data_IF_887728801126
#
_entry.id   IF_887728801126
#
_cell.length_a   1.000
_cell.length_b   1.000
_cell.length_c   1.000
_cell.angle_alpha   90.00
_cell.angle_beta   90.00
_cell.angle_gamma   90.00
#
_symmetry.space_group_name_H-M   'P 1'
#
loop_
_entity.id
_entity.type
_entity.pdbx_description
1 polymer ?
#
# COMPACT_ATOMS: atom_id res chain seq x y z
N UNK A 1 0.31 0.97 -52.00
CA UNK A 1 0.36 1.15 -50.54
C UNK A 1 1.80 0.04 -50.13
N UNK A 2 2.02 -0.38 -49.95
CA UNK A 2 3.02 -1.86 -49.47
C UNK A 2 2.34 -2.42 -48.44
N UNK A 3 2.28 -3.70 -47.95
CA UNK A 3 1.09 -4.22 -47.30
C UNK A 3 2.14 -3.64 -45.98
N UNK A 4 1.37 -3.97 -45.19
CA UNK A 4 2.19 -3.85 -43.45
C UNK A 4 2.75 -2.34 -42.99
N UNK A 5 2.58 -1.32 -43.71
CA UNK A 5 3.11 0.49 -43.66
C UNK A 5 2.00 1.02 -43.56
N UNK A 6 2.20 2.17 -42.81
CA UNK A 6 1.19 3.62 -43.05
C UNK A 6 1.20 4.27 -44.26
N UNK A 7 0.35 5.10 -44.36
CA UNK A 7 0.86 6.31 -45.45
C UNK A 7 2.15 7.49 -45.38
N UNK A 8 2.63 7.00 -44.14
CA UNK A 8 4.33 7.85 -44.26
C UNK A 8 5.54 6.39 -44.01
N UNK A 9 5.03 5.19 -44.87
CA UNK A 9 5.65 4.48 -44.73
C UNK A 9 6.29 3.73 -43.53
N UNK A 10 5.91 3.63 -42.18
CA UNK A 10 6.21 2.82 -41.03
C UNK A 10 5.53 1.76 -41.12
N UNK A 11 5.81 0.43 -40.10
CA UNK A 11 5.27 -0.37 -40.08
C UNK A 11 4.23 -0.12 -38.99
N UNK A 12 3.08 -0.63 -39.41
CA UNK A 12 2.31 -0.23 -38.60
C UNK A 12 2.21 -1.49 -37.06
N UNK A 13 2.15 -0.64 -35.86
CA UNK A 13 2.22 -1.36 -35.02
C UNK A 13 1.09 -1.68 -34.82
N UNK A 14 1.15 -3.20 -34.20
CA UNK A 14 0.20 -4.03 -33.88
C UNK A 14 -0.93 -3.26 -33.04
N UNK A 15 -2.39 -2.76 -32.95
CA UNK A 15 -3.07 -2.30 -31.92
C UNK A 15 -3.45 -3.23 -31.11
N UNK A 16 -2.76 -2.38 -29.72
CA UNK A 16 -3.35 -3.38 -28.25
C UNK A 16 -4.37 -3.90 -28.44
N UNK A 17 -4.82 -5.20 -27.92
CA UNK A 17 -6.20 -5.60 -28.14
C UNK A 17 -6.68 -4.64 -27.49
N UNK A 18 -7.85 -4.74 -27.98
CA UNK A 18 -9.39 -4.00 -27.67
C UNK A 18 -9.67 -4.71 -26.26
N UNK A 19 -9.53 -3.83 -24.84
CA UNK A 19 -10.56 -4.86 -24.03
C UNK A 19 -11.59 -5.20 -24.44
N UNK A 20 -11.76 -6.64 -24.14
CA UNK A 20 -12.64 -7.41 -24.17
C UNK A 20 -13.82 -7.10 -23.21
N UNK A 21 -15.33 -7.37 -23.43
CA UNK A 21 -16.44 -6.50 -22.57
C UNK A 21 -16.34 -7.17 -21.70
N UNK A 22 -17.02 -7.77 -20.79
CA UNK A 22 -16.94 -8.33 -19.36
C UNK A 22 -15.77 -9.63 -19.03
N UNK A 23 -14.56 -9.01 -19.75
CA UNK A 23 -13.51 -9.68 -18.66
C UNK A 23 -12.91 -8.28 -17.75
N UNK A 24 -12.71 -8.44 -16.17
CA UNK A 24 -11.69 -7.30 -16.10
C UNK A 24 -10.51 -7.34 -16.59
N UNK A 25 -10.25 -5.69 -16.75
CA UNK A 25 -9.04 -5.46 -16.94
C UNK A 25 -7.40 -6.34 -16.75
N UNK A 26 -7.11 -7.41 -17.21
CA UNK A 26 -5.94 -8.01 -16.84
C UNK A 26 -4.94 -7.13 -16.00
N UNK A 27 -4.21 -7.68 -14.65
CA UNK A 27 -3.39 -6.72 -13.81
C UNK A 27 -2.60 -6.82 -15.40
N UNK A 28 -1.92 -5.35 -15.70
CA UNK A 28 -0.85 -5.53 -16.22
C UNK A 28 0.45 -5.24 -15.03
N UNK A 29 1.11 -6.13 -15.10
CA UNK A 29 1.78 -6.44 -13.89
C UNK A 29 3.34 -6.24 -14.94
N UNK A 30 4.01 -5.16 -14.95
CA UNK A 30 5.48 -4.99 -15.05
C UNK A 30 6.72 -5.90 -14.51
N UNK A 31 7.33 -6.44 -14.76
CA UNK A 31 8.40 -7.23 -14.27
C UNK A 31 8.26 -8.95 -13.87
N UNK A 32 8.71 -9.79 -12.95
CA UNK A 32 8.83 -10.90 -12.93
C UNK A 32 8.82 -11.04 -11.41
N UNK A 33 7.94 -11.70 -10.74
CA UNK A 33 8.07 -12.02 -9.13
C UNK A 33 9.71 -12.62 -9.17
N UNK A 34 10.30 -12.02 -7.96
CA UNK A 34 11.33 -13.25 -7.37
C UNK A 34 11.31 -14.24 -7.01
N UNK A 35 11.32 -15.43 -7.15
CA UNK A 35 11.54 -16.46 -5.85
C UNK A 35 12.15 -17.00 -4.80
N UNK A 36 11.30 -16.38 -4.05
CA UNK A 36 11.39 -16.00 -2.48
C UNK A 36 11.80 -17.18 -1.72
N UNK A 37 13.12 -17.83 -0.30
CA UNK A 37 13.44 -19.04 0.16
C UNK A 37 12.96 -18.66 1.47
N UNK A 38 12.52 -19.46 2.60
CA UNK A 38 12.29 -19.49 3.85
C UNK A 38 10.94 -19.13 4.00
N UNK A 39 10.92 -18.24 5.10
CA UNK A 39 9.75 -17.18 5.54
C UNK A 39 10.42 -15.64 5.56
N UNK A 40 10.08 -14.95 4.33
CA UNK A 40 10.76 -13.87 4.02
C UNK A 40 9.82 -12.74 5.38
N UNK A 41 10.55 -12.15 5.85
CA UNK A 41 9.46 -10.53 6.44
C UNK A 41 9.07 -9.90 4.88
N UNK A 42 7.53 -9.79 5.60
CA UNK A 42 6.57 -9.00 5.16
C UNK A 42 6.73 -7.17 5.48
N UNK A 43 6.61 -6.75 4.13
CA UNK A 43 6.69 -5.24 4.83
C UNK A 43 5.78 -4.21 3.71
N UNK A 44 3.96 -3.37 4.66
CA UNK A 44 3.60 -2.98 3.91
C UNK A 44 3.37 -1.56 4.32
N UNK A 45 3.56 -0.54 2.69
CA UNK A 45 3.96 0.63 2.99
C UNK A 45 2.76 1.58 2.79
N UNK A 46 1.71 2.36 3.60
CA UNK A 46 0.87 2.80 2.87
C UNK A 46 1.02 4.30 2.55
N UNK A 47 1.06 4.47 1.46
CA UNK A 47 1.77 5.87 1.41
C UNK A 47 0.18 6.80 1.32
N UNK A 48 0.19 8.21 1.71
CA UNK A 48 -0.45 8.68 2.10
C UNK A 48 -1.19 9.45 0.62
N UNK A 49 -2.49 9.66 0.33
CA UNK A 49 -2.69 10.53 -0.92
C UNK A 49 -1.42 10.24 -2.05
N UNK A 50 -1.40 9.62 -2.03
CA UNK A 50 -0.27 8.86 -3.46
C UNK A 50 -1.31 8.53 -4.60
N UNK A 51 -1.06 9.17 -5.61
CA UNK A 51 -2.40 9.23 -6.35
C UNK A 51 -1.29 9.22 -7.97
N UNK A 52 -1.60 8.13 -9.00
CA UNK A 52 -1.50 8.14 -10.01
C UNK A 52 -0.64 8.60 -10.88
N UNK A 53 -1.84 10.03 -11.17
CA UNK A 53 -1.63 11.43 -11.81
C UNK A 53 -0.36 11.95 -11.15
N UNK A 54 -0.21 12.42 -10.07
CA UNK A 54 0.94 12.91 -9.09
C UNK A 54 2.15 11.88 -9.12
N UNK A 55 2.25 10.81 -9.94
CA UNK A 55 3.63 9.65 -10.04
C UNK A 55 4.33 10.63 -10.96
N UNK A 56 5.56 10.36 -11.64
CA UNK A 56 6.51 10.05 -12.62
C UNK A 56 6.53 9.12 -13.72
N UNK A 57 6.05 7.98 -13.19
CA UNK A 57 5.89 6.82 -13.48
C UNK A 57 4.79 6.38 -14.32
N UNK A 58 3.77 7.46 -13.81
CA UNK A 58 2.40 7.37 -15.16
C UNK A 58 2.45 8.60 -15.92
N UNK A 59 3.23 9.25 -16.40
CA UNK A 59 3.58 10.73 -17.14
C UNK A 59 3.82 11.72 -16.25
N UNK A 60 3.31 11.88 -15.15
CA UNK A 60 3.89 12.93 -14.89
C UNK A 60 5.31 13.78 -14.99
N UNK A 61 5.12 15.08 -15.76
CA UNK A 61 6.61 15.81 -16.41
C UNK A 61 6.92 16.17 -15.44
N UNK A 62 6.62 16.46 -14.35
CA UNK A 62 7.47 17.49 -13.18
C UNK A 62 8.67 15.99 -12.22
N UNK A 63 8.34 14.93 -12.82
CA UNK A 63 8.74 13.83 -11.89
C UNK A 63 9.33 13.78 -10.44
N UNK A 64 7.89 13.94 -9.50
CA UNK A 64 8.19 14.59 -8.33
C UNK A 64 8.31 12.77 -7.47
N UNK A 65 8.48 12.00 -7.88
CA UNK A 65 8.25 10.32 -7.26
C UNK A 65 9.62 9.87 -7.91
N UNK A 66 11.32 10.30 -7.89
CA UNK A 66 12.19 9.52 -9.22
C UNK A 66 12.46 8.25 -7.99
N UNK A 67 12.14 8.06 -6.93
CA UNK A 67 12.89 7.01 -5.72
C UNK A 67 11.95 6.19 -5.92
N UNK A 68 10.74 6.19 -6.60
CA UNK A 68 9.38 5.75 -6.39
C UNK A 68 9.34 5.15 -7.86
N UNK A 69 9.65 6.03 -8.62
CA UNK A 69 9.86 5.92 -10.40
C UNK A 69 10.84 4.47 -10.45
N UNK A 70 11.97 4.40 -10.13
CA UNK A 70 13.26 3.70 -9.55
C UNK A 70 12.55 2.23 -9.12
N UNK A 71 12.11 2.08 -7.97
CA UNK A 71 11.76 1.03 -7.31
C UNK A 71 10.82 0.04 -8.35
N UNK A 72 9.50 0.94 -9.14
CA UNK A 72 8.51 0.88 -9.69
C UNK A 72 9.06 -0.51 -10.99
N UNK A 73 10.50 0.26 -11.35
CA UNK A 73 11.12 -0.46 -12.58
C UNK A 73 11.93 -1.99 -12.24
N UNK A 74 12.20 -1.87 -10.91
CA UNK A 74 12.50 -2.93 -10.59
C UNK A 74 11.79 -3.96 -9.85
N UNK A 75 10.49 -3.60 -9.63
CA UNK A 75 9.45 -4.46 -8.72
C UNK A 75 8.19 -4.44 -9.81
N UNK A 76 7.43 -5.00 -9.32
CA UNK A 76 6.15 -5.46 -9.83
C UNK A 76 5.21 -4.39 -9.53
N UNK A 77 4.80 -3.72 -10.81
CA UNK A 77 4.24 -2.58 -10.72
C UNK A 77 2.58 -2.90 -11.07
N UNK A 78 1.72 -2.70 -10.19
CA UNK A 78 -0.01 -2.84 -11.14
C UNK A 78 -0.38 -1.24 -11.30
N UNK A 79 -0.19 -1.44 -12.88
CA UNK A 79 -0.44 -0.27 -13.53
C UNK A 79 -2.33 0.11 -13.72
N UNK A 80 -2.84 -0.39 -13.13
CA UNK A 80 -4.66 -0.83 -12.89
C UNK A 80 -4.92 -1.10 -11.87
N UNK A 81 -4.62 -0.66 -10.44
CA UNK A 81 -4.75 -0.68 -8.97
C UNK A 81 -5.49 0.54 -8.90
N UNK A 82 -6.83 0.49 -8.17
CA UNK A 82 -7.44 1.33 -8.07
C UNK A 82 -8.72 1.08 -6.20
N UNK A 83 -8.24 2.71 -5.78
CA UNK A 83 -8.80 2.43 -4.31
C UNK A 83 -10.33 2.14 -4.32
N UNK A 84 -11.36 1.29 -3.44
CA UNK A 84 -12.34 1.65 -3.25
C UNK A 84 -13.26 3.29 -3.04
N UNK A 85 -12.15 3.60 -2.22
CA UNK A 85 -12.49 4.68 -1.55
C UNK A 85 -11.36 6.02 -1.40
N UNK A 86 -11.98 6.82 -1.17
CA UNK A 86 -10.64 8.29 -0.81
C UNK A 86 -10.44 8.24 0.30
N UNK A 87 -11.46 8.25 1.45
CA UNK A 87 -11.27 8.93 2.85
C UNK A 87 -9.46 7.34 3.04
N UNK A 88 -9.05 7.69 4.17
CA UNK A 88 -7.70 6.75 4.75
C UNK A 88 -8.17 5.66 5.67
N UNK A 89 -9.39 6.09 6.38
CA UNK A 89 -10.30 4.92 7.08
C UNK A 89 -10.48 3.77 6.50
N UNK A 90 -11.67 4.24 5.23
CA UNK A 90 -11.70 3.35 4.38
C UNK A 90 -10.45 2.19 3.89
N UNK A 91 -9.77 2.94 3.72
CA UNK A 91 -8.73 1.91 3.02
C UNK A 91 -7.75 1.20 3.71
N UNK A 92 -8.06 1.40 4.96
CA UNK A 92 -6.68 1.02 6.33
C UNK A 92 -7.94 -0.36 6.61
N UNK A 93 -9.60 0.02 6.52
CA UNK A 93 -10.53 -1.18 6.36
C UNK A 93 -9.94 -1.60 5.33
N UNK A 94 -10.52 -1.58 4.45
CA UNK A 94 -9.85 -2.46 3.25
C UNK A 94 -8.67 -3.38 2.98
N UNK A 95 -7.53 -2.09 3.46
CA UNK A 95 -6.46 -3.29 3.51
C UNK A 95 -6.50 -4.94 4.66
N UNK A 96 -6.76 -4.19 6.14
CA UNK A 96 -6.56 -5.35 7.26
C UNK A 96 -7.79 -6.52 6.99
N UNK A 97 -9.05 -5.82 6.22
CA UNK A 97 -10.10 -6.72 6.31
C UNK A 97 -10.32 -7.38 5.28
N UNK A 98 -9.85 -6.94 3.86
CA UNK A 98 -10.12 -7.51 2.59
C UNK A 98 -11.28 -6.79 2.21
N UNK A 99 -12.19 -6.24 2.71
CA UNK A 99 -13.46 -6.13 2.70
C UNK A 99 -13.65 -4.96 2.06
N UNK A 100 -14.49 -4.04 1.03
CA UNK A 100 -14.37 -2.77 1.02
C UNK A 100 -15.77 -2.07 1.84
N UNK A 101 -15.03 -0.84 2.42
CA UNK A 101 -15.98 -0.12 3.39
C UNK A 101 -17.27 0.65 2.24
N UNK A 102 -18.23 0.11 2.47
CA UNK A 102 -19.77 0.59 2.05
C UNK A 102 -20.73 1.41 2.98
N UNK A 103 -20.16 1.64 4.34
CA UNK A 103 -20.67 2.49 5.24
C UNK A 103 -20.99 3.93 4.88
N UNK A 104 -22.31 4.01 4.92
CA UNK A 104 -23.13 5.77 4.19
C UNK A 104 -22.81 6.48 5.44
N UNK A 105 -23.09 6.53 6.54
CA UNK A 105 -22.98 7.35 7.56
C UNK A 105 -21.47 7.69 8.00
N UNK A 106 -21.10 6.68 8.43
CA UNK A 106 -19.81 6.87 9.01
C UNK A 106 -18.78 6.07 8.63
N UNK A 107 -17.41 5.93 8.74
CA UNK A 107 -16.66 4.47 8.30
C UNK A 107 -16.70 3.16 8.93
N UNK A 108 -16.84 2.36 8.74
CA UNK A 108 -17.15 0.88 8.99
C UNK A 108 -15.94 0.41 10.95
N UNK A 109 -14.43 0.95 10.39
CA UNK A 109 -13.66 1.81 10.97
C UNK A 109 -14.20 2.10 12.46
N UNK A 110 -15.42 2.66 12.52
CA UNK A 110 -16.15 3.00 13.54
C UNK A 110 -17.36 2.83 13.91
N UNK A 111 -17.88 1.78 13.40
CA UNK A 111 -19.00 0.72 13.53
C UNK A 111 -18.77 -0.49 14.45
N UNK A 112 -18.37 -0.37 15.81
CA UNK A 112 -18.74 -2.17 16.46
C UNK A 112 -19.27 -2.76 16.17
N UNK A 113 -20.25 -3.20 15.05
CA UNK A 113 -21.00 -4.19 14.48
C UNK A 113 -19.94 -4.62 13.48
N UNK A 114 -19.19 -3.57 12.94
CA UNK A 114 -18.62 -3.93 11.61
C UNK A 114 -16.90 -4.11 11.99
N UNK A 115 -16.21 -3.52 12.57
CA UNK A 115 -15.33 -3.49 13.12
C UNK A 115 -14.41 -4.87 13.61
N UNK A 116 -15.44 -5.88 13.33
CA UNK A 116 -14.16 -7.30 13.98
C UNK A 116 -14.72 -8.01 12.53
N UNK A 117 -13.40 -8.31 12.00
CA UNK A 117 -13.34 -9.65 10.52
C UNK A 117 -12.28 -9.96 10.55
N UNK A 118 -12.13 -11.15 9.76
CA UNK A 118 -10.65 -11.68 9.52
C UNK A 118 -9.54 -11.05 9.23
N UNK A 119 -8.22 -11.79 9.39
CA UNK A 119 -7.61 -10.49 8.69
C UNK A 119 -6.77 -11.81 8.44
N UNK A 120 -6.43 -11.52 6.67
CA UNK A 120 -5.55 -12.33 6.19
C UNK A 120 -3.50 -12.17 6.79
N UNK A 121 -3.58 -11.42 7.51
CA UNK A 121 -2.24 -11.10 8.40
C UNK A 121 -2.45 -11.81 9.42
N UNK A 122 -3.54 -12.56 10.05
CA UNK A 122 -3.16 -13.89 11.16
C UNK A 122 -2.67 -15.19 10.27
N UNK A 123 -3.15 -15.09 8.98
CA UNK A 123 -2.78 -16.66 8.42
C UNK A 123 -0.90 -16.54 7.88
N UNK A 124 -0.42 -15.43 8.46
CA UNK A 124 1.08 -15.35 8.81
C UNK A 124 1.67 -15.66 9.73
N UNK A 125 1.77 -16.81 10.00
CA UNK A 125 2.06 -17.89 11.27
C UNK A 125 3.30 -17.74 11.87
N UNK A 126 4.35 -17.50 12.80
CA UNK A 126 5.53 -17.39 12.81
C UNK A 126 5.67 -16.05 12.90
N UNK A 127 5.24 -15.07 12.35
CA UNK A 127 5.92 -13.91 12.02
C UNK A 127 5.10 -12.87 13.12
N UNK A 128 5.92 -11.97 13.25
CA UNK A 128 5.80 -10.60 14.54
C UNK A 128 5.07 -9.94 13.63
N UNK A 129 3.63 -9.31 14.14
CA UNK A 129 3.16 -8.14 13.70
C UNK A 129 2.83 -6.74 14.50
N UNK A 130 3.51 -6.02 13.38
CA UNK A 130 3.94 -4.49 13.79
C UNK A 130 3.11 -3.76 13.70
N UNK A 131 2.32 -2.62 13.86
CA UNK A 131 2.00 -1.36 12.73
C UNK A 131 2.96 0.12 13.39
N UNK A 132 3.17 1.27 12.66
CA UNK A 132 3.95 2.15 12.79
C UNK A 132 3.21 2.93 12.22
N UNK A 133 2.61 4.20 12.89
CA UNK A 133 2.11 5.08 12.27
C UNK A 133 2.18 6.50 13.19
N UNK A 134 2.37 7.67 12.82
CA UNK A 134 3.66 8.92 13.05
C UNK A 134 2.18 9.60 14.19
N UNK A 135 1.12 9.68 14.09
CA UNK A 135 0.24 10.07 14.92
C UNK A 135 -0.94 9.45 15.51
N UNK A 136 -1.37 9.76 16.52
CA UNK A 136 -2.82 9.07 17.37
C UNK A 136 -3.19 7.98 16.31
N UNK A 137 -3.30 6.51 16.53
CA UNK A 137 -3.98 5.68 16.17
C UNK A 137 -5.62 5.68 16.16
N UNK A 138 -5.88 6.76 17.48
CA UNK A 138 -7.50 6.73 17.98
C UNK A 138 -8.06 7.64 17.29
N UNK A 139 -7.59 8.54 16.08
CA UNK A 139 -8.49 9.17 14.81
C UNK A 139 -8.83 7.85 14.35
N UNK A 140 -10.69 8.28 13.72
CA UNK A 140 -10.93 7.31 13.06
C UNK A 140 -10.94 5.84 14.13
N UNK A 141 -11.33 5.34 14.53
CA UNK A 141 -10.99 4.32 15.69
C UNK A 141 -9.90 3.54 14.81
N UNK A 142 -9.02 3.58 14.19
CA UNK A 142 -7.92 3.14 13.52
C UNK A 142 -7.05 2.07 14.26
N UNK A 143 -7.15 2.49 15.92
CA UNK A 143 -6.27 1.08 16.62
C UNK A 143 -7.19 -0.12 16.46
N UNK A 144 -8.22 0.29 16.47
CA UNK A 144 -9.53 -0.99 16.86
C UNK A 144 -9.90 -1.69 15.89
N UNK A 145 -9.32 -1.29 14.68
CA UNK A 145 -9.39 -2.15 13.12
C UNK A 145 -7.54 -2.67 13.16
N UNK A 146 -6.91 -2.42 13.75
CA UNK A 146 -5.78 -3.48 13.85
C UNK A 146 -5.79 -4.42 15.14
N UNK A 147 -5.83 -3.54 16.51
CA UNK A 147 -6.22 -4.67 17.20
C UNK A 147 -6.98 -5.63 17.51
N UNK A 148 -8.34 -5.34 17.13
CA UNK A 148 -9.74 -6.52 16.76
C UNK A 148 -9.18 -7.91 16.00
N UNK A 149 -8.71 -7.39 14.72
CA UNK A 149 -8.23 -8.10 13.10
C UNK A 149 -7.03 -8.76 12.99
N UNK A 150 -5.91 -8.33 13.95
CA UNK A 150 -4.76 -8.83 13.62
C UNK A 150 -4.31 -9.34 15.22
N UNK A 151 -4.01 -10.53 15.49
CA UNK A 151 -3.69 -11.16 15.80
C UNK A 151 -2.09 -10.76 17.12
N UNK A 152 -2.06 -10.60 18.04
CA UNK A 152 -0.94 -10.02 18.86
C UNK A 152 -0.53 -8.88 18.43
N UNK A 153 -1.04 -8.20 17.37
CA UNK A 153 -0.35 -6.73 16.51
C UNK A 153 0.19 -5.60 17.39
N UNK A 154 1.29 -5.32 17.39
CA UNK A 154 1.80 -4.06 18.26
C UNK A 154 1.82 -3.00 17.36
N UNK A 155 0.73 -2.27 17.92
CA UNK A 155 0.91 -0.29 17.30
C UNK A 155 2.07 0.22 18.03
N UNK A 156 2.82 0.93 17.12
CA UNK A 156 3.51 1.87 17.59
C UNK A 156 2.97 3.34 17.27
N UNK A 157 2.58 4.46 17.87
CA UNK A 157 2.23 5.35 17.07
C UNK A 157 3.12 6.86 17.98
N UNK A 158 1.85 7.93 17.68
CA UNK A 158 2.06 9.25 18.81
C UNK A 158 2.50 8.86 20.42
N UNK A 159 3.64 9.52 21.23
CA UNK A 159 3.91 8.72 22.41
C UNK A 159 4.88 7.90 22.80
N UNK A 160 5.28 6.45 21.47
CA UNK A 160 6.17 5.36 21.29
C UNK A 160 7.19 6.11 20.63
N UNK A 161 7.84 7.07 20.25
CA UNK A 161 8.71 7.19 19.52
C UNK A 161 9.43 8.55 20.32
N UNK A 162 10.88 8.76 20.25
CA UNK A 162 11.63 9.72 20.45
C UNK A 162 11.64 11.02 19.68
N UNK A 163 11.55 10.80 18.35
CA UNK A 163 11.64 11.90 17.38
C UNK A 163 10.35 12.67 17.76
N UNK A 164 10.96 14.15 17.37
CA UNK A 164 9.52 15.25 17.91
C UNK A 164 9.02 14.98 16.83
N UNK A 165 7.50 15.48 17.23
CA UNK A 165 6.24 16.25 16.37
C UNK A 165 6.36 16.92 15.87
N UNK A 166 6.23 16.78 14.32
CA UNK A 166 6.78 17.24 13.12
C UNK A 166 5.34 18.38 12.70
N UNK A 167 4.13 18.10 12.93
CA UNK A 167 2.58 18.74 12.69
C UNK A 167 1.39 18.11 13.56
N UNK A 168 0.38 18.90 13.21
CA UNK A 168 -0.59 17.98 13.35
C UNK A 168 -1.13 16.72 13.17
N UNK A 169 -0.52 16.31 12.28
CA UNK A 169 -0.39 14.69 11.53
C UNK A 169 0.19 13.66 12.40
N UNK A 170 1.52 14.44 13.05
CA UNK A 170 2.70 13.56 13.40
C UNK A 170 3.93 13.79 13.79
N UNK A 171 4.68 12.83 13.69
CA UNK A 171 6.10 12.49 12.93
C UNK A 171 5.93 12.90 11.58
N UNK A 172 7.47 13.55 10.68
CA UNK A 172 7.52 13.50 9.67
C UNK A 172 7.81 11.97 9.04
N UNK A 173 7.00 11.93 7.62
CA UNK A 173 7.69 10.35 7.05
C UNK A 173 9.18 9.80 7.64
N UNK A 174 9.97 10.86 7.34
CA UNK A 174 11.79 10.26 7.81
C UNK A 174 11.69 10.26 9.13
N UNK A 175 11.10 10.62 9.87
CA UNK A 175 10.96 10.39 11.15
C UNK A 175 10.42 8.76 11.85
N UNK A 176 9.34 8.94 10.97
CA UNK A 176 8.67 7.47 11.21
C UNK A 176 9.56 6.44 10.31
N UNK A 177 10.21 6.54 9.46
CA UNK A 177 10.73 5.66 8.87
C UNK A 177 12.19 5.08 9.72
N UNK A 178 12.68 6.45 10.15
CA UNK A 178 13.81 5.74 11.44
C UNK A 178 13.68 5.63 12.12
N UNK A 179 12.58 5.87 12.87
CA UNK A 179 11.88 5.05 14.00
C UNK A 179 11.44 3.90 14.21
N UNK A 180 11.02 3.13 12.76
CA UNK A 180 9.82 1.87 12.56
C UNK A 180 11.74 0.96 12.28
N UNK A 181 12.35 1.54 11.64
CA UNK A 181 13.98 0.47 11.23
C UNK A 181 14.52 0.74 12.63
N UNK A 182 14.43 1.64 13.29
CA UNK A 182 15.30 1.17 14.41
C UNK A 182 14.95 0.36 15.81
N UNK A 183 13.33 0.10 15.44
CA UNK A 183 13.09 -1.50 16.30
C UNK A 183 12.89 -2.59 15.65
N UNK A 184 12.63 -2.60 14.23
CA UNK A 184 13.09 -3.90 13.83
C UNK A 184 14.63 -3.95 13.60
N UNK A 185 15.59 -3.38 13.42
CA UNK A 185 16.81 -3.13 13.78
C UNK A 185 17.51 -4.09 15.60
N UNK A 186 16.73 -3.31 16.33
CA UNK A 186 16.72 -4.51 17.55
C UNK A 186 16.37 -5.32 17.76
N UNK A 187 15.19 -6.23 16.77
CA UNK A 187 14.51 -7.65 16.58
C UNK A 187 15.32 -8.25 15.96
N UNK A 188 16.12 -8.00 14.70
CA UNK A 188 16.74 -8.42 13.93
C UNK A 188 18.16 -9.46 14.96
N UNK A 189 18.72 -7.82 15.78
CA UNK A 189 19.74 -8.44 17.08
C UNK A 189 19.13 -9.48 18.20
N UNK A 190 17.87 -9.36 18.14
CA UNK A 190 17.29 -9.90 19.45
C UNK A 190 16.98 -11.85 19.00
N UNK A 191 16.89 -12.03 17.36
CA UNK A 191 16.93 -12.97 17.32
C UNK A 191 18.51 -13.96 16.15
N UNK A 192 19.33 -13.56 16.66
CA UNK A 192 20.57 -14.14 16.22
C UNK A 192 21.54 -14.56 17.50
#
# INVERSE_FOLDING_TARGET
>A
MQPGTDQWGQPIQQAAPQPQYGQPPQPQIIGQPATLSGQPNVVVIVMESLAAFKTGIFGNKLNPTPYFDQLSKESLLFNRFYVPSQATARSIFGVVTGIPDVSQSKTGSRNPYMVNQNSVANALDGHEKLYFLGGSANWGNIRSVFTHNIDGIKVFEEGDYNSPRTDVWGLSDYHLFSEANRVLREKKRNKG
#
